data_IF_897109464558
#
_entry.id   IF_897109464558
#
_cell.length_a   1.000
_cell.length_b   1.000
_cell.length_c   1.000
_cell.angle_alpha   90.00
_cell.angle_beta   90.00
_cell.angle_gamma   90.00
#
_symmetry.space_group_name_H-M   'P 1'
#
loop_
_entity.id
_entity.type
_entity.pdbx_description
1 polymer ?
#
# COMPACT_ATOMS: atom_id res chain seq x y z
N UNK A 1 62.47 -11.03 54.61
CA UNK A 1 62.78 -10.14 54.26
C UNK A 1 61.57 -10.20 52.85
N UNK A 2 61.14 -8.92 52.35
CA UNK A 2 60.25 -8.94 51.16
C UNK A 2 58.46 -8.88 51.62
N UNK A 3 57.40 -7.69 51.98
CA UNK A 3 57.05 -7.11 51.01
C UNK A 3 55.56 -7.69 49.79
N UNK A 4 54.69 -7.31 50.17
CA UNK A 4 54.30 -6.49 49.70
C UNK A 4 52.72 -5.71 49.32
N UNK A 5 52.10 -4.11 49.18
CA UNK A 5 51.18 -3.27 49.81
C UNK A 5 49.96 -3.64 49.32
N UNK A 6 49.14 -3.19 50.02
CA UNK A 6 47.89 -2.45 49.36
C UNK A 6 47.19 -1.43 50.25
N UNK A 7 47.50 -0.16 49.74
CA UNK A 7 46.64 1.14 49.99
C UNK A 7 45.86 1.69 48.91
N UNK A 8 44.88 2.53 50.08
CA UNK A 8 43.55 3.38 49.43
C UNK A 8 42.81 3.18 47.97
N UNK A 9 41.85 4.02 47.97
CA UNK A 9 40.66 3.81 49.48
C UNK A 9 39.67 4.28 48.88
N UNK A 10 38.80 4.14 49.37
CA UNK A 10 37.07 4.27 49.78
C UNK A 10 36.61 5.55 49.61
N UNK A 11 36.42 6.63 48.73
CA UNK A 11 36.24 7.96 49.13
C UNK A 11 34.67 8.32 47.87
N UNK A 12 33.61 8.77 48.54
CA UNK A 12 32.65 9.30 48.09
C UNK A 12 32.06 9.19 46.57
N UNK A 13 31.06 9.32 46.95
CA UNK A 13 29.90 8.57 45.86
C UNK A 13 28.56 8.60 46.31
N UNK A 14 27.86 8.28 47.40
CA UNK A 14 26.43 7.98 47.90
C UNK A 14 25.60 9.28 48.58
N UNK A 15 26.27 10.32 49.35
CA UNK A 15 25.82 11.24 49.91
C UNK A 15 25.65 13.04 48.90
N UNK A 16 25.33 12.25 47.49
CA UNK A 16 25.18 13.86 46.58
C UNK A 16 24.26 13.57 45.99
N UNK A 17 23.27 12.42 46.13
CA UNK A 17 21.60 12.38 45.57
C UNK A 17 20.87 12.23 46.84
N UNK A 18 21.08 12.76 47.98
CA UNK A 18 19.96 13.03 48.68
C UNK A 18 19.89 14.05 49.16
N UNK A 19 19.10 15.75 49.20
CA UNK A 19 19.20 16.65 49.80
C UNK A 19 19.32 17.41 49.16
N UNK A 20 18.83 18.29 48.00
CA UNK A 20 18.86 19.69 47.83
C UNK A 20 17.40 19.95 47.42
N UNK A 21 16.43 20.60 48.67
CA UNK A 21 15.27 21.75 48.69
C UNK A 21 13.99 21.54 47.79
N UNK A 22 13.25 21.25 48.89
CA UNK A 22 11.50 21.44 48.96
C UNK A 22 11.89 22.87 48.83
N UNK A 23 10.62 23.60 48.07
CA UNK A 23 10.20 24.86 48.87
C UNK A 23 10.68 26.19 47.61
N UNK A 24 9.96 26.04 46.62
CA UNK A 24 9.16 27.34 45.92
C UNK A 24 7.92 26.94 44.82
N UNK A 25 6.63 27.28 45.48
CA UNK A 25 5.39 27.09 44.48
C UNK A 25 5.41 28.13 42.77
N UNK A 26 5.02 27.74 41.70
CA UNK A 26 4.68 28.57 41.03
C UNK A 26 3.07 28.05 40.46
N UNK A 27 2.23 28.95 39.87
CA UNK A 27 1.25 28.67 39.70
C UNK A 27 0.41 27.93 38.66
N UNK A 28 -0.93 27.30 39.03
CA UNK A 28 -1.45 26.59 37.97
C UNK A 28 -1.86 27.32 36.46
N UNK A 29 -1.44 26.95 35.79
CA UNK A 29 -1.75 27.51 34.45
C UNK A 29 -1.50 26.34 33.51
N UNK A 30 -2.78 26.18 33.18
CA UNK A 30 -3.05 25.50 31.36
C UNK A 30 -1.85 26.13 30.27
N UNK A 31 -1.40 24.88 29.74
CA UNK A 31 -1.27 25.34 27.95
C UNK A 31 -0.23 23.62 27.96
N UNK A 32 -1.46 23.81 26.67
CA UNK A 32 -0.58 22.51 25.61
C UNK A 32 0.49 22.14 25.44
N UNK A 33 1.46 21.46 25.61
CA UNK A 33 2.63 20.94 25.33
C UNK A 33 2.27 19.33 24.57
N UNK A 34 2.28 20.27 22.98
CA UNK A 34 1.54 19.01 22.30
C UNK A 34 2.93 17.80 22.49
N UNK A 35 2.43 16.53 22.60
CA UNK A 35 3.62 15.69 22.45
C UNK A 35 3.45 15.27 20.69
N UNK A 36 4.71 15.23 20.30
CA UNK A 36 4.29 14.94 18.96
C UNK A 36 5.42 13.67 19.43
N UNK A 37 4.98 12.91 19.89
CA UNK A 37 5.07 11.29 19.67
C UNK A 37 4.62 10.87 18.18
N UNK A 38 5.13 10.30 17.21
CA UNK A 38 5.06 9.62 16.45
C UNK A 38 3.81 8.49 16.61
N UNK A 39 2.55 8.55 16.06
CA UNK A 39 1.30 8.02 16.59
C UNK A 39 1.38 6.76 15.06
N UNK A 40 2.41 5.75 14.65
CA UNK A 40 1.91 4.96 13.84
C UNK A 40 0.80 4.57 14.23
N UNK A 41 -0.21 4.64 13.60
CA UNK A 41 -0.95 3.53 13.10
C UNK A 41 -2.92 4.39 13.67
N UNK A 42 -3.05 5.25 14.16
CA UNK A 42 -4.73 6.41 14.37
C UNK A 42 -5.25 6.34 13.79
N UNK A 43 -6.66 5.86 14.12
CA UNK A 43 -7.55 6.25 13.16
C UNK A 43 -7.84 7.47 13.52
N UNK A 44 -7.99 8.36 12.88
CA UNK A 44 -8.26 9.65 12.57
C UNK A 44 -9.51 9.96 11.60
N UNK A 45 -10.70 10.96 12.85
CA UNK A 45 -11.82 11.53 11.99
C UNK A 45 -11.39 12.80 10.79
N UNK A 46 -11.35 12.40 9.90
CA UNK A 46 -11.56 13.77 8.34
C UNK A 46 -12.35 13.89 7.85
N UNK A 47 -12.27 15.37 7.55
CA UNK A 47 -13.59 15.68 6.94
C UNK A 47 -13.90 15.29 5.01
N UNK A 48 -14.53 14.85 4.88
CA UNK A 48 -15.31 14.44 3.23
C UNK A 48 -14.67 15.90 2.39
N UNK A 49 -14.73 16.86 3.45
CA UNK A 49 -14.34 17.90 2.06
C UNK A 49 -13.05 18.38 1.63
N UNK A 50 -12.21 17.79 2.83
CA UNK A 50 -10.55 17.52 2.87
C UNK A 50 -10.19 16.86 2.09
N UNK A 51 -10.97 15.76 1.68
CA UNK A 51 -10.26 14.23 1.30
C UNK A 51 -10.30 14.22 -0.49
N UNK A 52 -9.54 14.74 -1.35
CA UNK A 52 -9.57 14.57 -2.91
C UNK A 52 -9.55 13.07 -3.10
N UNK A 53 -10.49 12.84 -4.08
CA UNK A 53 -9.94 11.51 -4.82
C UNK A 53 -8.79 11.27 -5.49
N UNK A 54 -8.22 10.41 -5.82
CA UNK A 54 -7.44 10.19 -6.65
C UNK A 54 -8.39 10.15 -8.14
N UNK A 55 -7.45 10.98 -9.04
CA UNK A 55 -7.71 11.13 -10.74
C UNK A 55 -7.70 10.23 -11.20
N UNK A 56 -6.82 8.75 -11.14
CA UNK A 56 -6.12 7.71 -11.84
C UNK A 56 -6.97 6.28 -11.17
N UNK A 57 -7.58 6.71 -10.25
CA UNK A 57 -8.65 4.93 -10.27
C UNK A 57 -8.91 4.57 -10.78
N UNK A 58 -8.27 3.08 -10.84
CA UNK A 58 -8.83 2.17 -12.33
C UNK A 58 -10.64 1.51 -12.03
N UNK A 59 -10.98 1.72 -11.20
CA UNK A 59 -12.65 1.42 -10.85
C UNK A 59 -13.62 2.63 -11.33
N UNK A 60 -13.70 2.52 -12.48
CA UNK A 60 -14.65 4.02 -13.32
C UNK A 60 -16.08 3.29 -12.92
N UNK A 61 -16.69 2.22 -13.08
CA UNK A 61 -17.82 1.51 -13.15
C UNK A 61 -17.91 1.36 -11.14
N UNK A 62 -19.18 1.45 -11.06
CA UNK A 62 -19.76 0.95 -9.42
C UNK A 62 -20.97 1.10 -9.58
N UNK A 63 -21.65 -0.76 -9.52
CA UNK A 63 -22.66 -0.87 -8.78
C UNK A 63 -23.85 -0.08 -7.97
N UNK A 64 -24.13 0.68 -8.66
CA UNK A 64 -25.15 1.55 -7.64
C UNK A 64 -25.80 1.03 -6.55
N UNK A 65 -26.81 0.32 -6.82
CA UNK A 65 -27.55 -0.64 -5.64
C UNK A 65 -26.57 -1.09 -4.85
N UNK A 66 -24.96 -1.93 -5.17
CA UNK A 66 -24.56 -2.15 -3.82
C UNK A 66 -24.18 -0.63 -3.46
N UNK A 67 -23.78 0.33 -3.70
CA UNK A 67 -23.39 1.43 -2.97
C UNK A 67 -24.32 2.02 -2.15
N UNK A 68 -25.79 1.99 -2.56
CA UNK A 68 -26.75 2.72 -1.83
C UNK A 68 -27.21 1.72 -0.62
N UNK A 69 -27.06 -0.19 -0.53
CA UNK A 69 -27.07 -0.30 0.42
C UNK A 69 -25.40 -0.34 1.51
N UNK A 70 -24.87 0.03 1.09
CA UNK A 70 -23.49 -0.04 1.75
C UNK A 70 -23.76 1.18 2.62
N UNK A 71 -24.18 2.37 1.68
CA UNK A 71 -24.44 3.63 2.31
C UNK A 71 -25.63 3.86 3.81
N UNK A 72 -26.32 2.83 3.45
CA UNK A 72 -27.72 2.25 3.96
C UNK A 72 -26.99 1.70 5.13
N UNK A 73 -26.26 0.91 5.66
CA UNK A 73 -25.41 0.11 6.10
C UNK A 73 -24.85 1.63 7.29
N UNK A 74 -23.72 2.09 6.74
CA UNK A 74 -22.95 2.91 7.17
C UNK A 74 -23.98 3.96 7.92
N UNK A 75 -25.37 4.68 7.58
CA UNK A 75 -25.90 5.39 8.03
C UNK A 75 -26.46 4.80 9.56
N UNK A 76 -26.63 3.30 9.32
CA UNK A 76 -27.19 2.81 10.69
C UNK A 76 -25.57 2.71 11.96
N UNK A 77 -25.04 2.39 11.40
CA UNK A 77 -24.10 1.25 12.34
C UNK A 77 -22.20 2.69 11.91
N UNK A 78 -22.44 3.63 11.41
CA UNK A 78 -20.66 3.99 11.00
C UNK A 78 -20.21 3.55 10.14
N UNK A 79 -18.94 3.61 9.60
CA UNK A 79 -18.11 3.29 8.73
C UNK A 79 -17.36 2.46 9.90
N UNK A 80 -17.41 1.34 9.72
CA UNK A 80 -16.78 0.12 10.11
C UNK A 80 -15.35 0.38 9.84
N UNK A 81 -14.78 0.28 8.98
CA UNK A 81 -13.88 0.20 8.22
C UNK A 81 -13.05 1.63 8.06
N UNK A 82 -11.85 2.30 7.94
CA UNK A 82 -11.68 3.34 7.97
C UNK A 82 -10.94 3.40 6.75
N UNK A 83 -11.08 4.34 6.01
CA UNK A 83 -10.55 4.84 4.76
C UNK A 83 -8.79 5.21 4.53
N UNK A 84 -8.23 5.00 3.86
CA UNK A 84 -6.55 5.41 3.35
C UNK A 84 -6.48 6.45 3.21
N UNK A 85 -5.84 7.93 3.44
CA UNK A 85 -5.44 9.03 3.21
C UNK A 85 -3.87 9.54 3.20
N UNK A 86 -3.52 10.14 2.15
CA UNK A 86 -2.43 10.78 2.17
C UNK A 86 -2.34 12.27 2.61
N UNK A 87 -1.08 12.68 3.48
CA UNK A 87 -1.43 14.22 3.73
C UNK A 87 -0.75 14.92 2.98
N UNK A 88 -1.39 15.94 2.12
CA UNK A 88 -1.02 16.76 0.98
C UNK A 88 -0.89 18.12 1.15
N UNK A 89 -1.41 18.47 2.80
CA UNK A 89 -0.95 20.06 3.00
C UNK A 89 -2.14 19.89 4.57
N UNK A 90 -2.37 21.32 5.54
CA UNK A 90 -2.33 21.71 6.35
C UNK A 90 -4.12 20.30 6.72
N UNK A 91 -4.63 20.73 5.74
CA UNK A 91 -6.09 20.18 5.88
C UNK A 91 -6.45 19.57 4.68
N UNK A 92 -5.45 19.21 4.04
CA UNK A 92 -5.68 18.47 2.61
C UNK A 92 -5.17 17.10 2.72
N UNK A 93 -6.39 15.94 2.15
CA UNK A 93 -5.77 15.07 1.96
C UNK A 93 -6.15 14.03 0.81
N UNK A 94 -5.18 13.22 0.02
CA UNK A 94 -5.68 12.67 -1.01
C UNK A 94 -5.89 11.21 -0.92
N UNK A 95 -7.03 10.54 -1.40
CA UNK A 95 -7.52 9.09 -0.79
C UNK A 95 -6.41 8.47 -1.69
N UNK A 96 -6.30 7.18 -1.28
CA UNK A 96 -5.03 6.01 -1.62
C UNK A 96 -5.87 4.92 -1.67
N UNK A 97 -6.84 4.56 -0.83
CA UNK A 97 -7.15 3.43 -0.64
C UNK A 97 -9.11 3.37 0.07
N UNK A 98 -10.23 2.81 -0.43
CA UNK A 98 -11.66 2.93 -0.11
C UNK A 98 -12.27 3.69 -0.82
N UNK A 99 -12.22 3.83 -1.57
CA UNK A 99 -13.42 5.05 -2.59
C UNK A 99 -14.65 4.21 -2.29
N UNK A 100 -14.84 3.08 -2.78
CA UNK A 100 -16.49 2.94 -2.38
C UNK A 100 -16.80 3.25 -1.20
N UNK A 101 -15.97 3.15 -0.25
CA UNK A 101 -17.03 3.61 1.46
C UNK A 101 -16.49 5.13 1.31
N UNK A 102 -15.49 6.01 0.74
CA UNK A 102 -15.86 7.31 0.73
C UNK A 102 -16.80 8.12 0.11
N UNK A 103 -17.71 6.97 -1.17
CA UNK A 103 -18.78 7.50 -2.00
C UNK A 103 -19.73 7.15 -0.72
N UNK A 104 -19.89 5.93 -0.70
CA UNK A 104 -20.96 5.64 0.25
C UNK A 104 -21.20 6.42 1.45
N UNK A 105 -20.25 6.90 2.02
CA UNK A 105 -20.24 7.93 3.60
C UNK A 105 -20.73 9.29 3.06
N UNK A 106 -20.20 9.62 2.00
CA UNK A 106 -21.14 11.09 1.31
C UNK A 106 -22.32 10.79 1.04
N UNK A 107 -22.48 9.76 0.53
CA UNK A 107 -24.02 9.07 0.53
C UNK A 107 -25.14 9.17 1.37
N UNK A 108 -24.16 8.71 2.31
CA UNK A 108 -24.80 8.69 3.58
C UNK A 108 -24.55 9.65 4.63
N UNK A 109 -24.79 10.80 3.81
CA UNK A 109 -24.65 12.14 4.62
C UNK A 109 -23.55 12.32 5.96
N UNK A 110 -22.61 11.58 5.77
CA UNK A 110 -21.56 11.67 6.91
C UNK A 110 -20.76 13.05 6.87
N UNK A 111 -20.66 13.57 7.71
CA UNK A 111 -19.68 15.30 7.69
C UNK A 111 -17.90 14.64 7.82
N UNK A 112 -18.02 13.59 8.47
CA UNK A 112 -16.28 13.14 8.93
C UNK A 112 -16.64 11.44 8.50
N UNK A 113 -15.38 10.96 8.18
CA UNK A 113 -15.00 9.43 8.36
C UNK A 113 -13.48 8.81 8.93
N UNK A 114 -13.73 8.24 9.65
CA UNK A 114 -12.77 7.44 10.15
C UNK A 114 -11.55 7.24 8.98
N UNK A 115 -10.40 7.51 9.00
CA UNK A 115 -9.38 7.29 7.99
C UNK A 115 -7.92 7.58 9.15
N UNK A 116 -7.19 6.33 8.47
CA UNK A 116 -5.66 6.32 8.39
C UNK A 116 -5.09 7.41 7.73
N UNK A 117 -4.96 8.25 8.47
CA UNK A 117 -4.07 9.62 7.87
C UNK A 117 -2.20 9.36 7.96
N UNK A 118 -2.00 9.21 6.55
CA UNK A 118 -0.42 8.81 6.30
C UNK A 118 0.37 10.43 5.62
N UNK A 119 1.36 10.00 6.77
CA UNK A 119 2.68 11.04 6.65
C UNK A 119 3.91 10.13 5.55
N UNK A 120 4.52 11.22 4.87
CA UNK A 120 6.18 11.13 4.50
C UNK A 120 6.29 9.72 4.71
N UNK A 121 6.60 9.71 6.12
CA UNK A 121 7.20 8.21 7.02
C UNK A 121 6.86 6.84 6.50
N UNK A 122 5.33 7.23 6.17
CA UNK A 122 4.11 6.26 5.85
C UNK A 122 4.49 5.32 4.56
N UNK A 123 4.96 6.27 3.68
CA UNK A 123 5.29 5.64 2.25
C UNK A 123 6.25 4.65 2.71
N UNK A 124 7.46 4.76 3.81
CA UNK A 124 8.26 3.26 3.62
C UNK A 124 7.15 2.29 4.78
N UNK A 125 6.46 2.44 4.88
CA UNK A 125 5.25 1.58 5.89
C UNK A 125 4.29 0.64 4.80
N UNK A 126 4.01 1.54 3.47
CA UNK A 126 2.94 1.06 2.28
C UNK A 126 4.33 0.39 1.25
N UNK A 127 5.59 0.80 1.17
CA UNK A 127 6.14 0.17 0.79
C UNK A 127 6.31 -1.53 1.22
N UNK A 128 6.59 -1.49 2.51
CA UNK A 128 7.26 -2.57 3.24
C UNK A 128 6.08 -3.31 3.12
N UNK A 129 4.60 -3.34 2.90
CA UNK A 129 3.76 -4.20 3.16
C UNK A 129 3.13 -4.44 1.76
N UNK A 130 3.14 -3.45 0.81
CA UNK A 130 3.76 -4.00 -0.44
C UNK A 130 4.70 -4.97 -0.76
N UNK A 131 5.95 -4.91 -0.09
CA UNK A 131 6.59 -6.10 -0.61
C UNK A 131 6.56 -7.39 -0.26
N UNK A 132 6.08 -6.92 1.30
CA UNK A 132 5.75 -8.33 1.88
C UNK A 132 4.61 -9.19 0.88
N UNK A 133 3.72 -8.30 0.81
CA UNK A 133 2.49 -9.05 0.01
C UNK A 133 3.13 -9.58 -1.34
N UNK A 134 4.20 -9.18 -1.94
CA UNK A 134 4.65 -9.84 -3.24
C UNK A 134 5.57 -10.96 -2.82
N UNK A 135 6.07 -11.15 -2.15
CA UNK A 135 7.08 -12.34 -1.15
C UNK A 135 6.12 -13.36 -0.68
N UNK A 136 4.43 -13.26 -0.92
CA UNK A 136 4.16 -14.76 -0.63
C UNK A 136 4.15 -15.97 -1.75
N UNK A 137 4.43 -16.49 -1.48
CA UNK A 137 4.89 -17.88 -2.24
C UNK A 137 3.63 -18.53 -2.99
N UNK A 138 2.34 -17.78 -2.94
CA UNK A 138 0.96 -18.51 -3.74
C UNK A 138 0.76 -17.36 -4.62
N UNK A 139 1.41 -16.70 -4.70
CA UNK A 139 1.01 -15.27 -5.82
C UNK A 139 0.95 -15.70 -7.48
N UNK A 140 -0.53 -14.92 -8.35
CA UNK A 140 -0.68 -15.74 -9.54
C UNK A 140 0.43 -14.44 -10.84
N UNK A 141 0.78 -14.76 -11.37
CA UNK A 141 1.24 -13.77 -12.67
C UNK A 141 0.57 -12.52 -12.09
N UNK A 142 -0.70 -12.25 -12.47
CA UNK A 142 -1.55 -11.03 -12.38
C UNK A 142 -1.80 -10.37 -11.45
N UNK A 143 -1.46 -10.87 -9.81
CA UNK A 143 -1.40 -10.42 -8.81
C UNK A 143 -0.23 -9.90 -8.80
N UNK A 144 1.25 -9.95 -9.09
CA UNK A 144 2.36 -9.77 -9.04
C UNK A 144 2.81 -8.32 -9.65
N UNK A 145 1.93 -8.90 -11.07
CA UNK A 145 1.97 -7.37 -11.96
C UNK A 145 1.05 -6.55 -11.19
N UNK A 146 0.17 -6.32 -10.65
CA UNK A 146 -0.51 -5.31 -10.70
C UNK A 146 -0.14 -4.82 -8.70
N UNK A 147 0.84 -5.91 -8.14
CA UNK A 147 1.99 -5.32 -6.97
C UNK A 147 2.66 -4.11 -7.62
N UNK A 148 3.38 -4.56 -8.51
CA UNK A 148 4.14 -4.12 -9.12
C UNK A 148 3.59 -2.75 -9.70
N UNK A 149 2.38 -2.95 -10.12
CA UNK A 149 1.89 -1.31 -11.14
C UNK A 149 2.10 -0.60 -9.64
N UNK A 150 0.94 -1.22 -8.28
CA UNK A 150 0.82 -0.33 -7.29
C UNK A 150 2.09 0.19 -6.66
N UNK A 151 3.45 -0.36 -6.56
CA UNK A 151 4.70 0.23 -6.29
C UNK A 151 5.10 1.32 -7.38
N UNK A 152 4.70 1.43 -8.46
CA UNK A 152 5.08 2.32 -9.20
C UNK A 152 4.17 3.95 -8.79
N UNK A 153 3.04 3.25 -9.28
CA UNK A 153 1.95 4.42 -8.99
C UNK A 153 1.72 5.24 -7.26
N UNK A 154 1.79 4.16 -6.72
CA UNK A 154 1.72 4.56 -5.06
C UNK A 154 2.64 5.14 -4.57
N UNK A 155 3.59 4.28 -4.86
CA UNK A 155 5.08 4.68 -4.19
C UNK A 155 6.02 5.57 -4.77
N UNK A 156 5.95 5.21 -6.30
CA UNK A 156 6.60 6.43 -6.75
C UNK A 156 8.04 5.57 -7.57
N UNK A 157 8.19 4.39 -7.14
CA UNK A 157 9.60 3.73 -7.72
C UNK A 157 9.31 3.60 -8.96
N UNK A 158 10.88 4.07 -9.80
CA UNK A 158 11.09 3.18 -11.47
C UNK A 158 11.35 2.08 -11.36
N UNK A 159 11.10 1.23 -12.63
CA UNK A 159 10.76 -0.04 -12.60
C UNK A 159 12.47 -0.54 -12.17
N UNK A 160 13.72 0.11 -12.33
CA UNK A 160 14.84 -0.31 -11.92
C UNK A 160 15.07 -0.34 -9.98
N UNK A 161 14.73 0.50 -9.80
CA UNK A 161 14.57 0.58 -8.21
C UNK A 161 13.82 -0.18 -8.26
N UNK A 162 12.40 -0.79 -8.35
CA UNK A 162 11.46 -1.42 -7.97
C UNK A 162 11.62 -3.23 -7.75
N UNK A 163 12.58 -3.46 -9.00
CA UNK A 163 13.70 -4.68 -9.25
C UNK A 163 14.42 -4.46 -8.31
N UNK A 164 15.47 -3.92 -7.46
CA UNK A 164 16.60 -3.96 -6.75
C UNK A 164 15.36 -3.95 -5.27
N UNK A 165 14.31 -3.74 -4.78
CA UNK A 165 13.70 -3.76 -3.71
C UNK A 165 12.90 -5.27 -3.88
N UNK A 166 12.88 -5.52 -4.49
CA UNK A 166 12.09 -6.96 -4.94
C UNK A 166 12.91 -8.42 -5.44
N UNK A 167 13.81 -8.22 -5.44
CA UNK A 167 14.97 -9.08 -5.72
C UNK A 167 14.56 -9.67 -7.26
N UNK A 168 14.40 -8.71 -8.33
CA UNK A 168 14.00 -9.25 -9.54
C UNK A 168 15.15 -8.35 -10.61
N UNK A 169 15.62 -8.57 -11.61
CA UNK A 169 16.08 -7.65 -12.52
C UNK A 169 15.35 -6.58 -13.24
N UNK A 170 14.93 -5.53 -13.60
CA UNK A 170 14.69 -4.81 -14.49
C UNK A 170 13.49 -5.54 -15.58
N UNK A 171 14.03 -6.14 -16.37
CA UNK A 171 13.34 -6.99 -17.44
C UNK A 171 12.48 -8.09 -17.08
N UNK A 172 12.24 -8.47 -15.59
CA UNK A 172 11.41 -9.42 -14.67
C UNK A 172 10.18 -8.49 -14.22
N UNK A 173 10.28 -7.57 -14.28
CA UNK A 173 9.58 -6.13 -13.99
C UNK A 173 8.27 -5.91 -15.06
N UNK A 174 9.24 -5.31 -16.20
CA UNK A 174 8.94 -4.83 -17.43
C UNK A 174 8.12 -6.10 -17.70
N UNK A 175 7.99 -7.10 -17.56
CA UNK A 175 7.56 -8.64 -18.31
C UNK A 175 6.19 -8.80 -17.54
N UNK A 176 6.17 -8.24 -16.28
CA UNK A 176 4.81 -8.45 -15.35
C UNK A 176 4.13 -7.71 -15.63
N UNK A 177 4.64 -6.09 -15.78
CA UNK A 177 3.70 -5.03 -15.77
C UNK A 177 3.38 -4.91 -17.42
N UNK A 178 3.73 -6.06 -18.82
CA UNK A 178 3.37 -5.70 -19.69
C UNK A 178 1.80 -6.98 -19.94
N UNK A 179 1.70 -7.75 -18.87
CA UNK A 179 0.33 -8.57 -19.03
C UNK A 179 -0.01 -7.64 -18.67
N UNK A 180 -0.57 -6.79 -17.87
CA UNK A 180 -1.84 -5.77 -17.88
C UNK A 180 -2.13 -5.09 -18.55
N UNK A 181 -1.32 -5.35 -20.05
CA UNK A 181 -1.71 -4.36 -21.23
C UNK A 181 -2.58 -5.48 -22.38
N UNK A 182 -2.18 -6.94 -21.75
CA UNK A 182 -3.38 -7.79 -22.34
C UNK A 182 -4.61 -7.46 -22.10
N UNK A 183 -5.95 -8.14 -22.91
CA UNK A 183 -6.97 -8.46 -22.90
C UNK A 183 -7.67 -8.60 -21.78
N UNK A 184 -8.52 -8.09 -21.30
CA UNK A 184 -8.97 -8.96 -19.82
C UNK A 184 -9.05 -10.91 -19.80
N UNK A 185 -9.83 -11.11 -21.20
CA UNK A 185 -10.13 -12.39 -21.45
C UNK A 185 -8.84 -13.79 -21.37
N UNK A 186 -7.38 -12.67 -21.82
CA UNK A 186 -6.50 -13.47 -21.68
C UNK A 186 -5.96 -13.10 -20.18
N UNK A 187 -5.73 -12.08 -19.57
CA UNK A 187 -5.43 -11.97 -17.93
C UNK A 187 -5.94 -12.61 -17.15
N UNK A 188 -7.55 -13.14 -17.49
CA UNK A 188 -8.04 -14.30 -16.48
C UNK A 188 -7.71 -15.27 -17.10
N UNK A 189 -7.10 -15.60 -18.32
CA UNK A 189 -6.86 -16.78 -18.36
C UNK A 189 -5.13 -17.14 -17.65
N UNK A 190 -4.47 -16.59 -17.77
CA UNK A 190 -3.20 -16.22 -17.14
C UNK A 190 -3.53 -16.52 -15.03
N UNK A 191 -4.17 -15.63 -15.03
CA UNK A 191 -4.89 -15.76 -13.40
C UNK A 191 -5.31 -17.17 -13.30
N UNK A 192 -6.19 -17.96 -13.65
CA UNK A 192 -6.53 -18.56 -13.43
C UNK A 192 -5.96 -19.94 -14.26
N UNK A 193 -4.35 -20.27 -14.63
CA UNK A 193 -3.62 -20.67 -14.79
C UNK A 193 -3.65 -21.94 -16.15
N UNK A 194 -4.78 -21.11 -16.85
CA UNK A 194 -5.11 -22.16 -18.10
C UNK A 194 -4.21 -21.67 -18.99
N UNK A 195 -3.29 -20.25 -19.12
CA UNK A 195 -1.94 -20.31 -20.17
C UNK A 195 -0.91 -20.06 -19.07
N UNK A 196 0.09 -20.30 -19.66
CA UNK A 196 1.71 -19.87 -19.06
C UNK A 196 2.04 -18.43 -19.11
N UNK A 197 2.59 -17.88 -18.32
CA UNK A 197 3.49 -16.54 -18.46
C UNK A 197 4.58 -16.42 -19.98
N UNK A 198 4.49 -17.56 -20.80
CA UNK A 198 5.23 -17.83 -21.90
C UNK A 198 4.31 -17.47 -23.29
N UNK A 199 2.89 -18.37 -23.30
CA UNK A 199 1.89 -17.99 -24.06
C UNK A 199 1.69 -16.51 -23.75
N UNK A 200 1.52 -15.49 -22.74
CA UNK A 200 1.50 -14.31 -22.38
C UNK A 200 2.15 -13.48 -22.82
N UNK A 201 3.49 -13.71 -23.26
CA UNK A 201 4.37 -13.03 -23.62
C UNK A 201 4.79 -13.07 -25.01
N UNK A 202 4.12 -14.39 -25.57
CA UNK A 202 4.04 -13.89 -27.33
C UNK A 202 3.25 -13.72 -27.70
N UNK A 203 2.12 -13.59 -27.17
CA UNK A 203 0.68 -12.67 -27.48
C UNK A 203 0.50 -11.21 -26.92
N UNK A 204 1.57 -10.87 -26.34
CA UNK A 204 1.50 -9.54 -26.03
C UNK A 204 2.34 -8.63 -27.63
N UNK A 205 3.60 -9.51 -28.40
CA UNK A 205 4.37 -8.98 -29.06
C UNK A 205 3.35 -9.26 -30.33
N UNK A 206 1.92 -9.48 -30.27
CA UNK A 206 0.76 -9.65 -31.67
C UNK A 206 0.64 -8.30 -31.56
N UNK A 207 0.45 -7.55 -32.98
CA UNK A 207 -0.44 -6.60 -33.24
C UNK A 207 -1.90 -6.49 -33.34
N UNK A 208 -3.05 -5.86 -32.45
CA UNK A 208 -4.30 -6.00 -32.79
C UNK A 208 -4.62 -7.17 -31.65
N UNK A 209 -5.84 -6.23 -30.58
CA UNK A 209 -6.43 -7.22 -29.71
C UNK A 209 -7.60 -8.05 -30.47
N UNK A 210 -8.31 -8.05 -31.74
CA UNK A 210 -8.79 -9.32 -32.28
C UNK A 210 -8.03 -10.63 -32.93
N UNK A 211 -6.62 -10.15 -32.57
CA UNK A 211 -6.03 -11.18 -33.27
C UNK A 211 -5.15 -12.02 -32.02
N UNK A 212 -4.78 -11.05 -31.03
CA UNK A 212 -4.38 -11.69 -30.10
C UNK A 212 -5.78 -12.53 -29.33
N UNK A 213 -6.93 -12.13 -29.37
CA UNK A 213 -8.27 -13.19 -28.88
C UNK A 213 -8.27 -14.17 -29.62
N UNK A 214 -7.48 -13.86 -30.95
CA UNK A 214 -7.88 -15.52 -31.98
C UNK A 214 -7.17 -16.45 -31.36
N UNK A 215 -5.74 -16.41 -31.39
CA UNK A 215 -4.42 -16.56 -31.54
C UNK A 215 -5.25 -17.36 -29.88
N UNK A 216 -5.29 -16.54 -28.58
CA UNK A 216 -5.62 -16.75 -27.30
C UNK A 216 -7.03 -18.16 -27.24
N UNK A 217 -7.93 -18.09 -27.85
CA UNK A 217 -8.62 -19.45 -28.59
C UNK A 217 -8.31 -20.24 -29.34
N UNK A 218 -7.02 -20.44 -29.80
CA UNK A 218 -6.96 -21.48 -30.75
C UNK A 218 -5.67 -21.59 -29.91
N UNK A 219 -5.14 -21.49 -28.46
CA UNK A 219 -3.96 -22.00 -27.61
C UNK A 219 -4.85 -23.10 -27.07
N UNK A 220 -6.14 -22.56 -26.35
CA UNK A 220 -7.23 -23.14 -25.75
C UNK A 220 -7.50 -24.36 -25.88
N UNK A 221 -7.94 -24.02 -27.14
CA UNK A 221 -8.98 -25.15 -28.03
C UNK A 221 -7.89 -25.94 -28.86
N UNK A 222 -6.52 -26.34 -29.15
CA UNK A 222 -5.88 -27.07 -29.51
C UNK A 222 -4.68 -27.65 -28.27
N UNK A 223 -4.50 -26.45 -27.36
CA UNK A 223 -3.41 -26.73 -26.01
C UNK A 223 -2.31 -26.52 -26.95
N UNK A 224 -2.24 -25.45 -27.25
CA UNK A 224 -0.88 -25.18 -28.12
C UNK A 224 0.25 -24.61 -27.00
N UNK A 225 1.66 -25.24 -27.56
CA UNK A 225 2.95 -25.20 -26.78
C UNK A 225 3.36 -23.85 -27.22
N UNK A 226 4.21 -22.87 -26.04
CA UNK A 226 4.75 -21.90 -26.34
C UNK A 226 5.50 -21.49 -27.38
N UNK A 227 6.22 -22.65 -27.64
CA UNK A 227 6.88 -22.78 -28.98
C UNK A 227 5.97 -22.34 -30.81
N UNK A 228 5.27 -23.62 -30.14
CA UNK A 228 3.54 -23.07 -31.65
C UNK A 228 3.34 -21.70 -31.65
N UNK A 229 3.49 -21.26 -30.31
CA UNK A 229 2.39 -19.85 -30.65
C UNK A 229 3.13 -19.16 -30.96
N UNK A 230 4.84 -18.86 -30.39
CA UNK A 230 5.90 -18.14 -31.06
C UNK A 230 6.11 -18.41 -32.86
N UNK A 231 5.81 -19.29 -33.31
CA UNK A 231 5.63 -19.81 -34.51
C UNK A 231 4.19 -19.21 -35.40
N UNK A 232 3.36 -18.65 -34.86
CA UNK A 232 2.09 -18.13 -35.11
C UNK A 232 2.00 -16.91 -35.23
N UNK A 233 2.97 -16.16 -34.26
CA UNK A 233 3.07 -14.79 -34.26
C UNK A 233 4.02 -14.04 -34.54
#
# INVERSE_FOLDING_TARGET
MTSFQRKTGLGRGLSALLDDSESAHPPKQQVNAVSETEQIGNISHVSLTEVETNPYQPRTEFDQVALNELADSIKIQGLIQPITVRKIGANKYQLISGERRFRASKLAGLTQVPAYIRSANDQQMLEMALIENIQRENLNAIEVALSFQRMIDEVGLKQEQLGERVGKNRTTVTNYLRLLKLPPAIQASIRDQRISMGHARALISVDGVDKQLFIHQEILDKGLSVRKVEELV
#
